data_IF_442632286969
#
_entry.id   IF_442632286969
#
_cell.length_a   1.000
_cell.length_b   1.000
_cell.length_c   1.000
_cell.angle_alpha   90.00
_cell.angle_beta   90.00
_cell.angle_gamma   90.00
#
_symmetry.space_group_name_H-M   'P 1'
#
loop_
_entity.id
_entity.type
_entity.pdbx_description
1 polymer ?
#
# COMPACT_ATOMS: atom_id res chain seq x y z
N UNK A 1 -28.48 -6.27 -63.46
CA UNK A 1 -28.68 -5.61 -62.64
C UNK A 1 -28.45 -6.24 -60.88
N UNK A 2 -26.84 -5.19 -60.68
CA UNK A 2 -26.56 -5.22 -59.70
C UNK A 2 -26.77 -6.28 -58.58
N UNK A 3 -25.30 -7.09 -58.23
CA UNK A 3 -25.38 -7.96 -57.40
C UNK A 3 -24.77 -7.26 -56.03
N UNK A 4 -25.81 -7.52 -54.85
CA UNK A 4 -25.75 -7.10 -53.30
C UNK A 4 -24.39 -7.48 -52.70
N UNK A 5 -23.36 -7.10 -52.53
CA UNK A 5 -22.11 -7.70 -51.63
C UNK A 5 -22.87 -6.96 -50.36
N UNK A 6 -22.96 -7.84 -49.65
CA UNK A 6 -23.49 -7.83 -48.08
C UNK A 6 -22.17 -8.02 -47.93
N UNK A 7 -21.37 -7.00 -46.73
CA UNK A 7 -20.23 -6.27 -46.10
C UNK A 7 -20.63 -6.96 -44.76
N UNK A 8 -19.63 -7.75 -44.46
CA UNK A 8 -19.76 -8.61 -42.99
C UNK A 8 -19.37 -7.33 -41.85
N UNK A 9 -20.14 -6.88 -41.33
CA UNK A 9 -19.63 -6.55 -40.29
C UNK A 9 -18.83 -7.00 -38.87
N UNK A 10 -17.46 -6.88 -38.68
CA UNK A 10 -16.94 -7.14 -37.71
C UNK A 10 -17.67 -6.88 -36.80
N UNK A 11 -17.77 -7.35 -35.67
CA UNK A 11 -17.86 -6.76 -34.67
C UNK A 11 -16.56 -6.95 -33.69
N UNK A 12 -16.11 -6.23 -33.48
CA UNK A 12 -14.57 -6.03 -32.74
C UNK A 12 -15.40 -6.43 -31.39
N UNK A 13 -15.13 -7.57 -30.47
CA UNK A 13 -15.93 -8.26 -29.14
C UNK A 13 -14.48 -7.65 -28.46
N UNK A 14 -14.48 -6.09 -28.00
CA UNK A 14 -13.74 -5.95 -26.81
C UNK A 14 -13.25 -6.70 -25.80
N UNK A 15 -12.69 -7.75 -25.67
CA UNK A 15 -12.51 -8.22 -24.66
C UNK A 15 -12.02 -7.81 -22.94
N UNK A 16 -13.27 -7.76 -22.46
CA UNK A 16 -13.37 -7.47 -20.87
C UNK A 16 -11.81 -8.44 -20.64
N UNK A 17 -10.85 -7.49 -20.56
CA UNK A 17 -10.12 -8.53 -19.73
C UNK A 17 -10.43 -8.13 -17.58
N UNK A 18 -10.90 -8.59 -17.20
CA UNK A 18 -10.51 -9.04 -15.79
C UNK A 18 -9.07 -9.09 -15.33
N UNK A 19 -8.52 -7.91 -14.66
CA UNK A 19 -8.20 -8.14 -13.63
C UNK A 19 -7.97 -8.10 -12.41
N UNK A 20 -7.32 -9.09 -11.48
CA UNK A 20 -7.42 -9.08 -9.96
C UNK A 20 -6.80 -8.46 -9.32
N UNK A 21 -6.68 -8.27 -7.91
CA UNK A 21 -6.11 -7.10 -7.25
C UNK A 21 -5.42 -7.78 -6.17
N UNK A 22 -4.56 -8.51 -6.58
CA UNK A 22 -4.07 -9.54 -5.53
C UNK A 22 -3.27 -9.05 -4.27
N UNK A 23 -2.67 -8.12 -4.70
CA UNK A 23 -1.54 -7.50 -3.76
C UNK A 23 -1.64 -6.52 -2.98
N UNK A 24 -0.34 -5.94 -2.63
CA UNK A 24 -0.17 -4.36 -2.04
C UNK A 24 -0.14 -3.74 -3.46
N UNK A 25 -0.53 -2.72 -3.95
CA UNK A 25 -0.52 -1.88 -5.13
C UNK A 25 -0.80 -2.49 -6.36
N UNK A 26 -1.29 -3.28 -6.20
CA UNK A 26 -2.05 -4.26 -7.46
C UNK A 26 -0.73 -5.25 -7.87
N UNK A 27 -0.99 -6.10 -9.17
CA UNK A 27 -0.74 -7.07 -9.19
C UNK A 27 0.93 -7.15 -9.42
N UNK A 28 0.91 -5.69 -10.06
CA UNK A 28 2.65 -5.28 -10.39
C UNK A 28 2.91 -5.11 -9.04
N UNK A 29 2.55 -4.35 -8.09
CA UNK A 29 2.66 -3.43 -7.16
C UNK A 29 3.42 -2.38 -7.72
N UNK A 30 2.29 -1.61 -8.62
CA UNK A 30 2.93 -0.39 -9.53
C UNK A 30 1.88 0.70 -9.38
N UNK A 31 0.63 0.33 -8.55
CA UNK A 31 -0.39 1.14 -8.43
C UNK A 31 -1.07 1.85 -9.61
N UNK A 32 -1.33 0.41 -10.95
CA UNK A 32 -1.82 1.21 -12.23
C UNK A 32 -2.49 -0.30 -11.90
N UNK A 33 -3.91 0.39 -12.02
CA UNK A 33 -5.35 -0.18 -12.45
C UNK A 33 -5.63 -0.35 -14.48
N UNK A 34 -5.13 -1.68 -15.13
CA UNK A 34 -4.76 -1.50 -16.47
C UNK A 34 -6.03 -2.19 -17.49
N UNK A 35 -7.25 -2.47 -16.56
CA UNK A 35 -8.72 -2.47 -17.32
C UNK A 35 -9.39 -0.80 -18.03
N UNK A 36 -10.06 -1.77 -19.07
CA UNK A 36 -10.63 -0.50 -19.34
C UNK A 36 -12.27 -0.49 -19.97
N UNK A 37 -12.73 0.15 -20.35
CA UNK A 37 -14.48 0.18 -20.09
C UNK A 37 -15.10 1.01 -19.03
N UNK A 38 -14.11 1.90 -18.52
CA UNK A 38 -14.61 2.33 -17.14
C UNK A 38 -15.05 4.15 -17.12
N UNK A 39 -15.65 4.17 -16.02
CA UNK A 39 -16.58 5.72 -16.06
C UNK A 39 -15.72 6.53 -16.42
N UNK A 40 -15.40 7.53 -17.40
CA UNK A 40 -14.75 8.83 -17.16
C UNK A 40 -15.23 9.77 -16.26
N UNK A 41 -16.29 10.03 -15.88
CA UNK A 41 -16.97 10.56 -14.34
C UNK A 41 -18.01 10.11 -13.99
N UNK A 42 -18.21 10.28 -12.53
CA UNK A 42 -19.47 9.32 -12.18
C UNK A 42 -20.05 10.45 -12.30
N UNK A 43 -21.36 9.33 -12.71
CA UNK A 43 -22.80 9.74 -12.91
C UNK A 43 -23.38 10.45 -11.56
N UNK A 44 -24.64 11.44 -12.01
CA UNK A 44 -25.33 12.01 -11.09
C UNK A 44 -26.08 11.28 -10.14
N UNK A 45 -25.66 11.62 -8.77
CA UNK A 45 -25.77 10.34 -7.82
C UNK A 45 -24.84 9.29 -7.63
N UNK A 46 -24.02 9.39 -8.20
CA UNK A 46 -22.31 9.15 -7.96
C UNK A 46 -22.74 7.17 -8.40
N UNK A 47 -21.60 6.75 -8.26
CA UNK A 47 -21.15 5.06 -8.88
C UNK A 47 -22.16 3.53 -8.23
N UNK A 48 -22.78 2.94 -9.23
CA UNK A 48 -23.80 2.01 -8.57
C UNK A 48 -22.70 1.12 -7.37
N UNK A 49 -23.89 1.44 -6.08
CA UNK A 49 -23.15 0.54 -4.76
C UNK A 49 -23.48 -0.76 -5.31
N UNK A 50 -22.51 -2.01 -5.27
CA UNK A 50 -22.79 -3.25 -5.65
C UNK A 50 -23.48 -3.93 -4.23
N UNK A 51 -22.37 -3.52 -3.14
CA UNK A 51 -22.88 -4.34 -1.70
C UNK A 51 -22.59 -3.25 -0.92
N UNK A 52 -22.35 -3.48 0.76
CA UNK A 52 -21.69 -3.04 2.05
C UNK A 52 -22.19 -3.70 2.63
N UNK A 53 -20.97 -4.40 3.30
CA UNK A 53 -20.95 -5.48 4.28
C UNK A 53 -19.73 -4.72 5.23
N UNK A 54 -20.27 -5.05 6.69
CA UNK A 54 -19.98 -4.54 7.72
C UNK A 54 -17.96 -5.40 8.61
N UNK A 55 -17.32 -4.57 8.70
CA UNK A 55 -16.03 -4.88 9.27
C UNK A 55 -15.46 -5.01 10.50
N UNK A 56 -15.01 -5.21 11.18
CA UNK A 56 -14.16 -4.41 12.79
C UNK A 56 -12.77 -3.61 12.25
N UNK A 57 -12.29 -2.35 12.96
CA UNK A 57 -11.22 -1.72 12.63
C UNK A 57 -10.36 -2.07 11.88
N UNK A 58 -9.49 -1.57 10.93
CA UNK A 58 -7.98 -2.08 10.52
C UNK A 58 -7.71 -1.13 9.72
N UNK A 59 -6.07 -1.16 9.19
CA UNK A 59 -5.86 -0.62 8.15
C UNK A 59 -5.60 -0.93 7.07
N UNK A 60 -5.54 -2.34 7.09
CA UNK A 60 -4.86 -2.97 5.95
C UNK A 60 -6.16 -3.43 4.61
N UNK A 61 -5.81 -2.81 3.51
CA UNK A 61 -6.27 -2.61 2.16
C UNK A 61 -6.98 -3.97 2.09
N UNK A 62 -7.99 -4.33 0.91
CA UNK A 62 -8.50 -5.25 0.64
C UNK A 62 -7.59 -5.57 -0.38
N UNK A 63 -7.78 -7.48 -0.50
CA UNK A 63 -7.47 -8.04 -1.83
C UNK A 63 -8.58 -8.27 -2.93
N UNK A 64 -8.49 -8.54 -4.07
CA UNK A 64 -9.11 -9.17 -4.96
C UNK A 64 -8.37 -10.64 -5.44
N UNK A 65 -8.91 -11.66 -6.09
CA UNK A 65 -8.35 -12.40 -6.12
C UNK A 65 -9.28 -14.09 -6.45
N UNK A 66 -9.25 -14.59 -8.24
CA UNK A 66 -10.69 -15.04 -8.19
C UNK A 66 -11.63 -14.96 -8.06
N UNK A 67 -12.80 -14.25 -8.12
CA UNK A 67 -13.51 -13.84 -7.82
C UNK A 67 -14.08 -13.88 -6.18
N UNK A 68 -12.58 -13.31 -5.13
CA UNK A 68 -13.17 -13.32 -3.44
C UNK A 68 -12.32 -12.13 -3.62
N UNK A 69 -12.39 -11.24 -1.89
CA UNK A 69 -12.41 -10.32 -1.64
C UNK A 69 -11.37 -11.13 0.14
N UNK A 70 -10.29 -10.68 0.27
CA UNK A 70 -10.00 -10.72 1.15
C UNK A 70 -9.18 -9.46 1.72
N UNK A 71 -9.36 -9.51 3.29
CA UNK A 71 -9.19 -8.30 4.33
C UNK A 71 -8.92 -8.96 5.67
N UNK A 72 -7.91 -8.19 6.51
CA UNK A 72 -7.82 -8.31 7.86
C UNK A 72 -8.77 -7.27 8.17
N UNK A 73 -8.99 -7.79 9.94
CA UNK A 73 -9.55 -6.65 11.00
C UNK A 73 -9.19 -7.49 12.10
N UNK A 74 -9.23 -5.99 13.13
CA UNK A 74 -9.33 -6.51 14.81
C UNK A 74 -10.66 -6.05 15.37
N UNK A 75 -11.12 -7.23 16.21
CA UNK A 75 -11.84 -7.32 17.39
C UNK A 75 -11.08 -6.77 18.51
N UNK A 76 -11.37 -5.68 19.50
CA UNK A 76 -11.34 -5.48 20.85
C UNK A 76 -11.77 -6.24 21.57
N UNK A 77 -11.21 -6.85 22.94
CA UNK A 77 -11.73 -8.05 23.75
C UNK A 77 -13.25 -7.23 24.33
N UNK A 78 -14.32 -7.60 24.76
CA UNK A 78 -15.23 -6.76 25.26
C UNK A 78 -14.80 -6.67 27.04
N UNK A 79 -15.24 -5.51 27.41
CA UNK A 79 -14.75 -4.41 28.27
C UNK A 79 -13.17 -4.08 28.74
N UNK A 80 -12.28 -4.10 27.27
CA UNK A 80 -11.15 -3.60 27.13
C UNK A 80 -11.36 -2.40 26.62
N UNK A 81 -10.06 -1.45 27.42
CA UNK A 81 -10.62 0.07 27.14
C UNK A 81 -9.04 0.33 26.52
N UNK A 82 -9.64 1.27 25.50
CA UNK A 82 -8.88 1.55 24.67
C UNK A 82 -8.52 3.48 24.53
N UNK A 83 -7.37 3.85 25.12
CA UNK A 83 -7.37 5.45 24.86
C UNK A 83 -7.19 5.74 23.67
N UNK A 84 -8.49 6.34 22.91
CA UNK A 84 -8.39 6.91 21.97
C UNK A 84 -7.90 8.03 22.02
N UNK A 85 -7.84 8.96 22.30
CA UNK A 85 -7.05 10.11 22.66
C UNK A 85 -5.68 10.51 22.93
N UNK A 86 -4.91 9.49 23.33
CA UNK A 86 -3.44 9.51 22.62
C UNK A 86 -3.30 8.21 21.82
N UNK A 87 -2.79 8.61 20.74
CA UNK A 87 -2.06 7.64 19.86
C UNK A 87 -0.72 7.15 20.37
N UNK A 88 -0.41 7.09 21.65
CA UNK A 88 1.23 7.00 22.36
C UNK A 88 0.66 6.28 23.46
N UNK A 89 -0.48 5.74 24.03
CA UNK A 89 -0.99 5.02 25.31
C UNK A 89 -1.05 3.46 24.32
N UNK A 90 0.44 2.91 24.41
CA UNK A 90 0.96 1.55 24.70
C UNK A 90 0.98 0.66 25.64
N UNK A 91 -0.54 0.66 26.11
CA UNK A 91 -1.03 -0.26 27.65
C UNK A 91 -1.22 -1.20 26.79
N UNK A 92 -1.16 -2.73 27.29
CA UNK A 92 -1.70 -3.57 26.66
C UNK A 92 -3.26 -4.14 26.15
N UNK A 93 -3.77 -3.33 25.02
CA UNK A 93 -5.42 -4.21 25.17
C UNK A 93 -5.45 -5.45 24.82
N UNK A 94 -6.14 -6.41 25.10
CA UNK A 94 -6.78 -7.43 24.24
C UNK A 94 -7.83 -7.78 23.25
N UNK A 95 -7.40 -8.38 22.22
CA UNK A 95 -8.11 -8.54 21.27
C UNK A 95 -8.05 -9.88 20.51
N UNK A 96 -8.58 -9.93 19.19
CA UNK A 96 -8.46 -10.70 17.98
C UNK A 96 -8.35 -9.92 16.64
N UNK A 97 -7.44 -11.01 16.18
CA UNK A 97 -7.63 -10.40 14.64
C UNK A 97 -8.00 -11.57 13.95
N UNK A 98 -8.45 -11.05 12.57
CA UNK A 98 -9.26 -11.74 11.58
C UNK A 98 -8.93 -11.96 10.58
N UNK A 99 -8.63 -13.10 9.49
CA UNK A 99 -8.75 -12.85 8.16
C UNK A 99 -9.48 -13.19 7.31
N UNK A 100 -10.67 -12.46 7.13
CA UNK A 100 -12.16 -12.79 6.51
C UNK A 100 -11.90 -12.76 4.55
N UNK A 101 -12.54 -13.89 4.26
CA UNK A 101 -12.69 -14.36 2.69
C UNK A 101 -14.56 -14.07 2.59
N UNK A 102 -14.71 -13.18 1.41
CA UNK A 102 -15.67 -12.88 1.33
C UNK A 102 -16.24 -13.05 -0.57
N UNK A 103 -17.09 -13.86 -0.78
CA UNK A 103 -17.10 -13.62 -2.04
C UNK A 103 -17.51 -11.91 -3.02
N UNK A 104 -17.08 -11.94 -4.01
CA UNK A 104 -16.50 -10.47 -4.95
C UNK A 104 -18.06 -10.00 -5.30
N UNK A 105 -18.73 -11.14 -5.57
CA UNK A 105 -20.17 -10.39 -6.59
C UNK A 105 -21.32 -9.97 -5.11
N UNK A 106 -21.26 -10.84 -4.05
CA UNK A 106 -22.32 -10.34 -3.12
C UNK A 106 -21.63 -9.91 -2.24
N UNK A 107 -20.68 -9.41 -1.74
CA UNK A 107 -20.29 -9.13 -0.22
C UNK A 107 -20.04 -10.57 1.03
N UNK A 108 -20.70 -11.74 0.21
CA UNK A 108 -21.14 -12.56 1.92
C UNK A 108 -19.88 -13.22 2.03
N UNK A 109 -19.76 -13.21 3.13
CA UNK A 109 -18.51 -13.66 4.21
C UNK A 109 -18.55 -15.15 3.75
N UNK A 110 -17.44 -15.83 3.06
CA UNK A 110 -17.42 -17.24 3.02
C UNK A 110 -16.65 -18.10 3.77
N UNK A 111 -15.39 -17.45 4.23
CA UNK A 111 -14.95 -17.85 5.78
C UNK A 111 -13.88 -16.79 6.72
N UNK A 112 -13.95 -17.30 7.42
CA UNK A 112 -12.87 -16.61 8.83
C UNK A 112 -12.23 -16.70 9.72
N UNK A 113 -10.69 -16.58 9.56
CA UNK A 113 -9.94 -17.31 10.69
C UNK A 113 -9.23 -15.99 11.79
N UNK A 114 -9.82 -16.70 12.45
CA UNK A 114 -9.60 -15.53 13.99
C UNK A 114 -8.70 -16.34 15.14
N UNK A 115 -7.93 -14.97 15.28
CA UNK A 115 -6.81 -15.76 16.48
C UNK A 115 -6.15 -14.55 17.45
N UNK A 116 -6.16 -14.86 18.67
CA UNK A 116 -5.42 -13.68 19.62
C UNK A 116 -4.41 -12.66 19.72
N UNK A 117 -4.50 -11.98 19.81
CA UNK A 117 -3.85 -10.32 19.32
C UNK A 117 -4.22 -9.26 20.44
N UNK A 118 -3.05 -9.51 21.78
CA UNK A 118 -3.24 -8.14 22.31
C UNK A 118 -2.19 -6.97 21.43
N UNK A 119 -2.77 -5.74 21.53
CA UNK A 119 -1.77 -4.79 21.33
C UNK A 119 -1.10 -3.96 22.12
N UNK A 120 0.02 -3.80 21.88
CA UNK A 120 0.93 -2.75 22.98
C UNK A 120 1.49 -1.64 21.89
N UNK A 121 0.66 -1.47 20.67
CA UNK A 121 1.15 -0.19 19.39
C UNK A 121 0.24 1.19 19.55
N UNK A 122 1.36 1.96 19.36
CA UNK A 122 0.53 3.19 18.88
C UNK A 122 -0.75 3.08 17.72
N UNK A 123 -1.49 3.92 18.34
CA UNK A 123 -2.91 3.28 17.66
C UNK A 123 -3.44 2.26 17.50
N UNK A 124 -4.40 1.89 18.68
CA UNK A 124 -4.73 0.30 18.86
C UNK A 124 -5.81 -0.11 18.07
N UNK A 125 -5.56 0.13 16.42
CA UNK A 125 -6.45 -0.12 15.53
C UNK A 125 -5.19 -0.57 14.75
N UNK A 126 -6.06 -2.05 13.93
CA UNK A 126 -5.22 -2.65 12.86
C UNK A 126 -5.60 -4.08 12.63
N UNK A 127 -5.31 -5.07 11.64
CA UNK A 127 -3.92 -4.92 10.95
C UNK A 127 -3.98 -3.94 9.76
N UNK A 128 -2.79 -3.47 9.84
CA UNK A 128 -1.69 -2.73 8.99
C UNK A 128 -1.78 -3.63 7.65
N UNK A 129 -1.26 -4.34 7.69
CA UNK A 129 -1.07 -4.90 6.30
C UNK A 129 -1.54 -5.30 5.67
N UNK A 130 -1.82 -5.38 4.03
CA UNK A 130 -2.30 -5.73 3.20
C UNK A 130 -1.84 -7.32 2.77
N UNK A 131 -3.18 -7.96 2.93
CA UNK A 131 -2.56 -9.37 2.56
C UNK A 131 -2.31 -9.84 0.99
N UNK A 132 -1.67 -10.95 0.56
CA UNK A 132 -1.19 -11.55 -0.66
C UNK A 132 -2.10 -12.75 -1.11
N UNK A 133 -2.30 -12.36 -2.02
CA UNK A 133 -3.25 -14.01 -2.77
C UNK A 133 -2.04 -14.54 -3.79
N UNK A 134 -2.01 -15.70 -3.62
CA UNK A 134 -1.18 -16.05 -5.02
C UNK A 134 -1.75 -17.89 -4.83
N UNK A 135 -1.61 -18.64 -6.10
CA UNK A 135 -1.55 -20.42 -6.28
C UNK A 135 -2.79 -20.73 -5.24
N UNK A 136 -3.87 -20.06 -4.77
CA UNK A 136 -4.76 -21.14 -4.05
C UNK A 136 -4.50 -20.41 -2.43
N UNK A 137 -3.41 -19.71 -2.25
CA UNK A 137 -2.94 -19.27 -0.65
C UNK A 137 -3.37 -17.77 -0.71
N UNK A 138 -3.50 -17.46 0.54
CA UNK A 138 -3.81 -16.22 1.40
C UNK A 138 -2.58 -16.20 2.21
N UNK A 139 -1.68 -14.96 1.64
CA UNK A 139 -0.38 -14.53 3.07
C UNK A 139 -0.83 -13.33 3.76
N UNK A 140 -0.58 -13.50 5.54
CA UNK A 140 -1.56 -12.07 5.88
C UNK A 140 -0.09 -12.03 7.10
N UNK A 141 0.17 -10.54 7.54
CA UNK A 141 0.95 -10.42 8.26
C UNK A 141 0.11 -9.36 9.58
N UNK A 142 -0.45 -10.16 11.09
CA UNK A 142 -0.87 -9.49 11.97
C UNK A 142 -0.18 -8.29 12.20
N UNK A 143 -0.38 -7.39 12.70
CA UNK A 143 0.39 -5.78 13.44
C UNK A 143 1.69 -6.69 14.60
N UNK A 144 1.41 -8.01 15.65
CA UNK A 144 1.96 -8.20 16.38
C UNK A 144 3.25 -9.31 15.75
N UNK A 145 3.10 -9.31 14.90
CA UNK A 145 4.59 -10.41 13.77
C UNK A 145 3.37 -11.85 13.35
N UNK A 146 2.15 -11.86 13.37
CA UNK A 146 1.49 -13.18 12.93
C UNK A 146 1.92 -13.44 11.59
N UNK A 147 3.08 -13.86 10.75
CA UNK A 147 2.62 -14.27 9.79
C UNK A 147 2.14 -15.67 9.36
N UNK A 148 0.82 -15.84 8.68
CA UNK A 148 0.12 -17.02 8.27
C UNK A 148 0.12 -16.98 7.20
N UNK A 149 0.02 -18.33 6.67
CA UNK A 149 -0.55 -18.93 5.59
C UNK A 149 -1.81 -19.63 5.28
N UNK A 150 -3.14 -19.33 4.60
CA UNK A 150 -4.27 -20.24 5.11
C UNK A 150 -4.21 -20.57 3.47
N UNK A 151 -4.95 -21.88 3.56
CA UNK A 151 -6.25 -21.94 2.03
C UNK A 151 -6.80 -20.70 1.71
N UNK A 152 -6.79 -20.55 0.57
CA UNK A 152 -7.74 -19.52 -0.23
C UNK A 152 -9.02 -19.79 -0.24
N UNK A 153 -9.43 -21.44 -0.10
CA UNK A 153 -10.64 -21.68 -0.12
C UNK A 153 -11.41 -21.94 0.62
N UNK A 154 -10.73 -22.43 1.99
CA UNK A 154 -11.34 -22.81 3.31
C UNK A 154 -10.76 -21.86 4.17
N UNK A 155 -9.58 -21.22 4.57
CA UNK A 155 -9.39 -20.42 5.34
C UNK A 155 -8.36 -21.12 6.48
N UNK A 156 -8.28 -22.58 6.71
CA UNK A 156 -7.14 -23.31 7.02
C UNK A 156 -5.55 -23.03 6.99
N UNK A 157 -5.07 -22.86 8.49
CA UNK A 157 -3.87 -22.43 8.61
C UNK A 157 -2.86 -24.03 8.16
N UNK A 158 -2.41 -23.29 6.55
CA UNK A 158 -1.30 -24.00 6.21
C UNK A 158 -0.29 -24.48 6.84
N UNK A 159 0.46 -22.80 7.46
CA UNK A 159 1.28 -22.81 8.06
C UNK A 159 1.31 -21.28 8.97
N UNK A 160 2.43 -21.55 9.96
CA UNK A 160 2.53 -19.65 10.65
C UNK A 160 4.01 -20.05 11.43
N UNK A 161 4.38 -18.29 11.15
CA UNK A 161 5.66 -18.05 12.46
C UNK A 161 4.72 -16.78 13.16
N UNK A 162 5.64 -16.97 14.24
CA UNK A 162 5.49 -15.53 15.01
C UNK A 162 6.55 -14.72 15.23
N UNK A 163 7.19 -13.65 14.62
CA UNK A 163 8.04 -13.34 14.42
C UNK A 163 9.05 -12.69 15.94
N UNK A 164 7.95 -12.16 17.28
CA UNK A 164 8.65 -12.14 18.30
C UNK A 164 9.10 -13.30 18.77
N UNK A 165 8.20 -14.39 19.01
CA UNK A 165 8.68 -15.98 18.76
C UNK A 165 10.05 -16.52 18.40
N UNK A 166 10.23 -16.64 17.29
CA UNK A 166 10.73 -16.56 16.58
C UNK A 166 12.20 -16.01 15.92
N UNK A 167 12.22 -15.03 16.26
CA UNK A 167 13.10 -14.47 16.02
C UNK A 167 14.15 -13.08 17.26
N UNK A 168 12.95 -13.34 18.20
CA UNK A 168 13.36 -12.58 20.19
C UNK A 168 13.17 -10.99 19.38
N UNK A 169 12.44 -10.67 18.67
CA UNK A 169 11.94 -9.34 18.31
C UNK A 169 11.03 -8.83 19.10
N UNK A 170 10.75 -7.18 19.06
CA UNK A 170 9.83 -6.52 19.56
C UNK A 170 8.86 -5.95 18.28
N UNK A 171 7.56 -6.15 19.01
CA UNK A 171 6.66 -5.24 18.00
C UNK A 171 7.04 -3.85 17.55
N UNK A 172 7.40 -3.47 16.62
CA UNK A 172 7.38 -1.56 16.06
C UNK A 172 6.24 -1.08 16.74
N UNK A 173 6.77 0.27 16.43
CA UNK A 173 6.07 1.04 17.48
C UNK A 173 4.48 1.53 17.15
N UNK A 174 4.15 1.36 15.28
CA UNK A 174 3.05 1.20 14.82
C UNK A 174 3.14 0.06 14.47
N UNK A 175 3.15 -1.15 15.19
CA UNK A 175 3.53 -2.75 14.74
C UNK A 175 4.27 -3.17 13.08
N UNK A 176 3.51 -4.15 12.73
CA UNK A 176 4.81 -5.27 11.78
C UNK A 176 3.35 -4.58 10.58
N UNK A 177 4.04 -3.60 10.05
CA UNK A 177 3.14 -2.74 8.77
C UNK A 177 3.64 -2.86 7.31
N UNK A 178 4.95 -3.52 7.63
CA UNK A 178 5.37 -3.96 5.78
C UNK A 178 4.45 -4.72 4.68
N UNK A 179 3.89 -4.25 4.29
CA UNK A 179 3.65 -5.45 3.36
C UNK A 179 4.27 -6.64 2.52
N UNK A 180 3.90 -7.84 3.02
CA UNK A 180 4.94 -8.60 2.21
C UNK A 180 4.85 -8.84 0.78
N UNK A 181 5.95 -9.16 0.52
CA UNK A 181 6.28 -9.51 -0.64
C UNK A 181 6.40 -10.80 -1.40
N UNK A 182 5.59 -11.25 -1.98
CA UNK A 182 5.74 -12.59 -2.59
C UNK A 182 7.09 -12.93 -4.31
N UNK A 183 8.21 -12.97 -4.31
CA UNK A 183 9.10 -13.27 -5.12
C UNK A 183 8.84 -15.09 -5.24
N UNK A 184 8.56 -15.48 -6.72
CA UNK A 184 8.49 -16.97 -6.72
C UNK A 184 7.62 -17.53 -5.81
N UNK A 185 8.85 -18.26 -5.50
CA UNK A 185 8.66 -19.19 -4.16
C UNK A 185 9.48 -18.45 -2.52
N UNK A 186 9.28 -17.16 -2.51
CA UNK A 186 10.26 -16.28 -1.30
C UNK A 186 9.13 -15.11 -0.96
N UNK A 187 8.26 -15.25 0.27
CA UNK A 187 7.32 -14.58 0.72
C UNK A 187 8.99 -13.96 1.78
N UNK A 188 8.42 -12.58 1.37
CA UNK A 188 9.62 -11.69 2.18
C UNK A 188 9.36 -10.94 2.76
N UNK A 189 9.66 -10.67 3.95
CA UNK A 189 8.97 -9.89 5.18
C UNK A 189 9.90 -9.05 5.68
N UNK A 190 9.45 -7.85 6.29
CA UNK A 190 10.34 -7.21 7.42
C UNK A 190 10.07 -7.59 8.72
N UNK A 191 11.14 -8.17 9.47
CA UNK A 191 11.18 -9.09 10.67
C UNK A 191 11.54 -8.34 11.64
N UNK A 192 12.76 -7.13 11.55
CA UNK A 192 14.04 -6.44 12.48
C UNK A 192 14.91 -7.24 13.03
N UNK A 193 15.86 -6.74 14.13
CA UNK A 193 16.44 -7.27 14.89
C UNK A 193 18.30 -7.43 14.14
N UNK A 194 18.99 -8.38 14.54
CA UNK A 194 20.05 -8.13 14.49
C UNK A 194 20.52 -9.36 13.35
N UNK A 195 20.40 -9.37 12.27
CA UNK A 195 20.67 -9.94 10.83
C UNK A 195 19.75 -10.70 10.27
N UNK A 196 18.42 -10.20 10.61
CA UNK A 196 17.22 -10.47 10.73
C UNK A 196 16.24 -9.50 10.00
N UNK A 197 17.05 -8.40 9.67
CA UNK A 197 15.62 -7.22 9.39
C UNK A 197 15.02 -7.32 7.95
N UNK A 198 15.37 -8.23 7.42
CA UNK A 198 14.57 -9.08 5.89
C UNK A 198 14.64 -10.07 6.21
N UNK A 199 13.64 -11.01 6.17
CA UNK A 199 13.58 -12.42 6.44
C UNK A 199 12.38 -13.43 4.69
N UNK A 200 13.57 -14.08 3.95
CA UNK A 200 12.61 -14.55 3.14
C UNK A 200 11.90 -15.93 4.12
N UNK A 201 11.00 -16.35 3.51
CA UNK A 201 10.29 -17.87 4.27
C UNK A 201 10.00 -18.34 2.51
N UNK A 202 9.98 -20.01 2.39
CA UNK A 202 9.28 -20.35 1.58
C UNK A 202 7.90 -20.26 1.81
N UNK A 203 7.30 -20.19 0.82
CA UNK A 203 5.79 -19.88 0.55
C UNK A 203 5.04 -20.98 0.94
N UNK A 204 5.29 -21.95 0.72
CA UNK A 204 4.54 -23.69 0.55
C UNK A 204 4.77 -23.91 1.96
N UNK A 205 6.06 -23.55 2.57
CA UNK A 205 6.13 -24.13 4.06
C UNK A 205 6.40 -23.31 5.32
N UNK A 206 7.04 -21.84 5.31
CA UNK A 206 6.77 -21.46 5.96
C UNK A 206 8.23 -21.48 6.31
N UNK A 207 9.10 -22.37 5.98
CA UNK A 207 10.56 -22.16 6.14
C UNK A 207 11.64 -21.38 5.85
N UNK A 208 12.23 -20.60 6.68
CA UNK A 208 13.35 -19.38 6.59
C UNK A 208 13.97 -19.94 5.46
N UNK A 209 14.54 -19.30 3.96
CA UNK A 209 15.28 -19.50 3.42
C UNK A 209 16.72 -18.83 3.29
N UNK A 210 16.57 -17.21 3.47
CA UNK A 210 17.39 -16.59 4.22
C UNK A 210 17.52 -15.67 5.06
N UNK A 211 17.81 -14.70 5.59
CA UNK A 211 17.82 -13.73 6.47
C UNK A 211 18.78 -12.72 6.31
N UNK A 212 18.64 -12.00 6.00
CA UNK A 212 19.86 -10.44 5.64
C UNK A 212 19.43 -9.40 6.63
N UNK A 213 20.72 -8.08 6.51
CA UNK A 213 20.50 -6.95 7.24
C UNK A 213 20.30 -6.93 8.66
N UNK A 214 20.87 -5.80 9.83
CA UNK A 214 20.70 -5.19 11.03
C UNK A 214 19.70 -4.52 11.04
N UNK A 215 18.83 -4.35 11.73
CA UNK A 215 17.76 -2.77 12.18
C UNK A 215 17.07 -3.20 13.29
N UNK A 216 17.15 -2.30 14.18
CA UNK A 216 16.67 -2.16 15.42
C UNK A 216 15.30 -1.95 15.36
N UNK A 217 14.68 -0.91 14.25
CA UNK A 217 13.51 -0.69 13.70
C UNK A 217 13.88 -1.07 12.29
N UNK A 218 12.88 -1.75 11.64
CA UNK A 218 12.69 -2.38 10.33
C UNK A 218 12.09 -1.25 9.67
N UNK A 219 11.99 -0.25 9.77
CA UNK A 219 10.76 0.40 9.43
C UNK A 219 9.39 -0.14 8.58
N UNK A 220 8.92 0.24 7.90
CA UNK A 220 7.27 0.11 7.39
C UNK A 220 7.06 0.33 6.20
N UNK A 221 8.16 -0.06 4.98
CA UNK A 221 7.97 0.25 3.62
C UNK A 221 7.85 -1.15 3.40
N UNK A 222 6.73 -1.63 2.01
CA UNK A 222 7.44 -2.45 1.63
C UNK A 222 7.99 -2.93 0.71
N UNK A 223 9.02 -4.38 0.94
CA UNK A 223 9.94 -4.84 0.12
C UNK A 223 9.55 -4.60 -1.40
N UNK A 224 10.54 -4.38 -1.92
CA UNK A 224 10.00 -3.91 -3.61
C UNK A 224 11.48 -4.06 -4.55
N UNK A 225 10.73 -5.38 -5.92
CA UNK A 225 11.41 -5.82 -6.69
C UNK A 225 12.11 -4.35 -7.65
N UNK A 226 13.51 -4.28 -7.90
CA UNK A 226 13.90 -3.38 -8.83
C UNK A 226 14.92 -3.68 -10.27
N UNK A 227 14.87 -3.33 -11.39
CA UNK A 227 15.31 -3.78 -12.40
C UNK A 227 16.96 -2.85 -12.50
N UNK A 228 17.84 -3.18 -12.38
CA UNK A 228 19.25 -2.15 -12.70
C UNK A 228 20.46 -2.96 -12.58
N UNK A 229 21.38 -2.71 -13.20
CA UNK A 229 22.56 -3.57 -14.52
C UNK A 229 22.00 -4.53 -14.44
N UNK A 230 21.06 -4.84 -15.23
CA UNK A 230 20.29 -6.27 -16.11
C UNK A 230 19.84 -7.28 -15.08
N UNK A 231 19.89 -6.73 -13.74
CA UNK A 231 19.40 -7.92 -12.63
C UNK A 231 18.26 -7.68 -12.10
N UNK A 232 17.60 -8.48 -11.13
CA UNK A 232 16.63 -8.07 -10.01
C UNK A 232 17.23 -7.56 -8.92
N UNK A 233 16.77 -6.46 -7.96
CA UNK A 233 17.45 -6.18 -6.77
C UNK A 233 16.26 -6.00 -6.38
N UNK A 234 16.43 -6.38 -4.70
CA UNK A 234 15.43 -6.44 -4.00
C UNK A 234 15.42 -5.15 -2.67
N UNK A 235 14.67 -4.17 -3.25
CA UNK A 235 15.27 -2.98 -1.96
C UNK A 235 14.34 -3.01 -0.62
N UNK A 236 15.06 -2.59 0.28
CA UNK A 236 14.76 -2.94 1.66
C UNK A 236 15.31 -1.57 2.17
N UNK A 237 14.06 -0.99 2.74
CA UNK A 237 14.44 0.84 3.29
C UNK A 237 14.16 0.57 4.89
N UNK A 238 15.51 0.46 5.17
CA UNK A 238 15.14 0.41 7.04
C UNK A 238 15.58 2.08 7.53
N UNK A 239 15.26 2.39 9.13
CA UNK A 239 15.57 3.40 9.73
C UNK A 239 17.17 3.90 9.26
N UNK A 240 18.13 3.35 8.80
CA UNK A 240 18.98 3.54 9.14
C UNK A 240 20.21 3.88 7.01
N UNK A 241 18.98 2.89 6.61
CA UNK A 241 20.10 3.29 5.14
C UNK A 241 18.65 2.57 4.07
N UNK A 242 18.35 3.03 2.59
CA UNK A 242 17.83 2.40 1.77
C UNK A 242 19.21 1.26 1.12
N UNK A 243 18.70 -0.23 0.99
CA UNK A 243 19.54 -1.31 0.82
C UNK A 243 19.26 -1.88 -0.21
N UNK A 244 19.82 -2.18 -0.85
CA UNK A 244 19.46 -3.23 -2.53
C UNK A 244 20.37 -4.86 -1.52
N UNK A 245 19.54 -6.07 -1.83
CA UNK A 245 20.09 -7.37 -1.77
C UNK A 245 19.59 -7.87 -2.84
N UNK A 246 20.73 -9.14 -3.04
CA UNK A 246 20.05 -10.11 -4.11
C UNK A 246 19.14 -11.01 -3.58
N UNK A 247 17.46 -10.94 -4.09
CA UNK A 247 16.44 -11.22 -4.02
C UNK A 247 16.71 -13.10 -3.63
N UNK A 248 17.88 -13.73 -4.41
CA UNK A 248 17.38 -14.90 -4.28
C UNK A 248 18.12 -16.07 -3.11
N UNK A 249 19.42 -15.05 -2.73
CA UNK A 249 20.46 -15.39 -1.51
C UNK A 249 20.11 -14.06 -0.34
N UNK A 250 19.44 -12.74 -0.32
CA UNK A 250 19.45 -11.41 0.15
C UNK A 250 21.11 -11.67 0.52
N UNK A 251 21.79 -11.42 -0.11
CA UNK A 251 23.43 -10.67 -0.25
C UNK A 251 23.11 -9.71 -0.29
N UNK A 252 23.67 -8.49 0.28
CA UNK A 252 23.77 -7.07 0.19
C UNK A 252 24.65 -6.94 -0.82
N UNK A 253 23.75 -5.87 -1.70
CA UNK A 253 24.47 -5.70 -3.18
C UNK A 253 24.97 -4.32 -2.91
N UNK A 254 24.14 -3.20 -2.10
CA UNK A 254 25.05 -1.82 -1.98
C UNK A 254 23.63 -1.51 -0.69
N UNK A 255 23.99 -0.15 -0.27
CA UNK A 255 23.29 0.35 1.08
C UNK A 255 23.71 2.15 0.60
N UNK A 256 22.68 2.66 0.90
CA UNK A 256 22.98 4.11 0.71
C UNK A 256 22.44 4.68 2.27
N UNK A 257 22.97 5.31 3.00
CA UNK A 257 23.03 5.83 4.30
C UNK A 257 21.68 6.74 4.62
N UNK A 258 20.80 6.42 4.79
CA UNK A 258 19.12 7.06 5.39
C UNK A 258 18.92 7.46 6.30
N UNK A 259 19.38 7.86 7.28
CA UNK A 259 18.69 8.00 8.71
C UNK A 259 17.69 8.79 8.91
N UNK A 260 16.52 8.10 9.47
CA UNK A 260 15.12 8.77 9.28
C UNK A 260 14.41 8.62 10.67
N UNK A 261 13.87 9.47 11.17
CA UNK A 261 13.47 9.95 12.43
C UNK A 261 12.48 9.02 12.86
N UNK A 262 12.92 8.35 14.22
CA UNK A 262 11.44 7.30 14.32
C UNK A 262 11.22 6.16 13.58
N UNK A 263 12.19 6.01 12.52
CA UNK A 263 12.11 4.64 11.38
C UNK A 263 10.70 5.19 10.44
N UNK A 264 10.54 5.85 10.07
CA UNK A 264 9.22 6.39 9.34
C UNK A 264 9.43 6.14 8.21
N UNK A 265 9.81 5.11 7.60
CA UNK A 265 9.90 5.20 6.18
C UNK A 265 8.79 4.29 5.86
N UNK A 266 7.52 4.83 5.59
CA UNK A 266 6.34 4.17 4.92
C UNK A 266 5.92 3.92 3.49
N UNK A 267 6.10 5.03 3.04
CA UNK A 267 6.23 5.01 1.39
C UNK A 267 7.01 4.06 0.69
N UNK A 268 6.53 3.21 -0.08
CA UNK A 268 6.78 2.38 -0.65
C UNK A 268 7.98 3.08 -1.56
N UNK A 269 9.51 2.31 -1.80
CA UNK A 269 10.39 3.18 -2.85
C UNK A 269 9.73 2.53 -4.25
N UNK A 270 9.91 3.87 -4.80
CA UNK A 270 9.52 4.42 -6.78
C UNK A 270 10.48 4.13 -7.16
N UNK A 271 10.83 2.76 -8.42
CA UNK A 271 11.93 3.62 -9.33
C UNK A 271 11.17 4.28 -10.70
N UNK A 272 12.13 5.08 -11.48
CA UNK A 272 11.77 5.48 -12.99
C UNK A 272 12.84 5.37 -13.41
N UNK A 273 12.94 4.63 -14.37
CA UNK A 273 14.09 4.55 -15.18
C UNK A 273 15.44 4.15 -14.27
N UNK A 274 16.47 4.74 -14.24
CA UNK A 274 17.97 4.26 -13.34
C UNK A 274 17.63 5.30 -11.97
N UNK A 275 16.40 6.11 -11.70
CA UNK A 275 16.11 6.80 -10.58
C UNK A 275 15.68 5.93 -9.39
N UNK A 276 16.07 5.42 -8.40
CA UNK A 276 15.36 5.25 -6.74
C UNK A 276 14.68 5.98 -6.11
N UNK A 277 13.61 6.56 -5.42
CA UNK A 277 12.61 7.43 -4.82
C UNK A 277 12.68 7.11 -3.60
N UNK A 278 12.75 7.25 -2.61
CA UNK A 278 12.20 7.37 -1.27
C UNK A 278 11.98 8.59 -0.59
N UNK A 279 10.63 8.46 0.37
CA UNK A 279 10.29 10.01 0.96
C UNK A 279 9.41 9.63 2.27
N UNK A 280 9.73 10.31 3.44
CA UNK A 280 9.55 9.98 4.58
C UNK A 280 9.38 11.59 5.17
N UNK A 281 8.06 11.63 5.71
CA UNK A 281 8.05 13.07 6.95
C UNK A 281 8.70 13.82 7.35
N UNK A 282 9.49 13.28 8.79
CA UNK A 282 10.19 14.28 9.13
C UNK A 282 11.58 14.43 8.24
N UNK A 283 11.94 13.50 7.58
CA UNK A 283 13.16 13.88 6.95
C UNK A 283 13.27 14.39 5.54
N UNK A 284 11.89 14.00 4.91
CA UNK A 284 11.80 14.27 2.95
C UNK A 284 12.37 13.35 2.58
N UNK A 285 12.62 13.87 1.15
CA UNK A 285 13.27 12.99 0.32
C UNK A 285 14.34 12.60 -0.53
N UNK A 286 14.82 11.53 -0.62
CA UNK A 286 16.19 10.97 -0.96
C UNK A 286 15.34 10.39 -3.03
N UNK A 287 16.79 11.00 -3.61
CA UNK A 287 16.87 10.17 -4.93
C UNK A 287 18.00 9.31 -4.98
N UNK A 288 18.09 8.31 -5.51
CA UNK A 288 19.48 7.02 -5.82
C UNK A 288 19.35 7.18 -7.28
N UNK A 289 20.72 7.50 -7.66
CA UNK A 289 20.82 7.10 -8.96
C UNK A 289 21.31 5.50 -8.98
N UNK A 290 20.85 4.32 -9.44
CA UNK A 290 21.31 3.17 -9.75
C UNK A 290 22.08 2.77 -10.97
N UNK A 291 23.55 2.69 -10.86
CA UNK A 291 24.32 1.92 -11.66
C UNK A 291 24.04 1.24 -12.63
N UNK A 292 24.32 1.63 -14.06
CA UNK A 292 23.99 0.68 -15.49
C UNK A 292 24.32 -0.06 -15.73
N UNK A 293 25.71 -0.35 -14.93
CA UNK A 293 26.56 -1.60 -15.35
C UNK A 293 27.06 -2.72 -13.89
N UNK A 294 26.99 -2.12 -13.06
CA UNK A 294 27.37 -2.89 -11.27
C UNK A 294 26.07 -2.59 -10.88
N UNK A 295 26.09 -3.46 -9.50
CA UNK A 295 25.32 -3.14 -8.93
C UNK A 295 25.47 -2.43 -7.32
N UNK A 296 25.67 -0.81 -8.12
CA UNK A 296 25.72 0.10 -7.44
C UNK A 296 24.83 1.05 -7.50
N UNK A 297 24.78 2.03 -6.23
CA UNK A 297 23.60 3.47 -6.21
C UNK A 297 24.70 4.38 -5.87
N UNK A 298 24.12 5.31 -5.96
CA UNK A 298 24.89 6.61 -5.50
C UNK A 298 23.99 7.87 -5.39
N UNK A 299 24.00 8.67 -4.48
CA UNK A 299 22.66 9.92 -4.10
C UNK A 299 22.74 10.81 -5.21
N UNK A 300 22.10 10.89 -5.99
CA UNK A 300 21.53 12.13 -6.96
C UNK A 300 21.55 13.50 -6.40
N UNK A 301 20.35 13.54 -5.25
CA UNK A 301 20.01 14.65 -4.26
C UNK A 301 19.32 13.59 -3.09
N UNK A 302 19.34 14.65 -1.99
CA UNK A 302 18.75 14.34 -1.19
C UNK A 302 18.18 16.09 -0.53
N UNK A 303 17.45 15.94 0.52
CA UNK A 303 16.52 17.08 1.25
C UNK A 303 17.75 16.90 2.77
N UNK A 304 17.95 18.35 2.58
CA UNK A 304 19.22 19.32 3.01
C UNK A 304 18.44 19.53 4.60
N UNK A 305 17.31 20.67 4.27
CA UNK A 305 16.58 21.11 5.40
C UNK A 305 15.61 20.43 5.74
N UNK A 306 15.19 19.83 6.71
CA UNK A 306 14.81 18.89 7.69
C UNK A 306 13.71 19.69 8.08
N UNK A 307 12.05 19.81 8.17
CA UNK A 307 11.44 20.78 8.42
C UNK A 307 10.30 19.77 8.24
N UNK A 308 9.65 19.82 9.48
CA UNK A 308 7.94 19.25 9.76
C UNK A 308 6.74 19.76 8.73
N UNK A 309 6.90 20.97 8.39
CA UNK A 309 5.95 22.31 7.95
C UNK A 309 6.63 23.43 6.88
N UNK A 310 7.74 23.49 6.54
CA UNK A 310 8.69 24.14 5.41
C UNK A 310 9.40 23.51 4.71
N UNK A 311 8.39 22.59 3.93
CA UNK A 311 9.25 21.64 3.39
C UNK A 311 9.55 21.95 1.89
N UNK A 312 10.75 21.76 1.48
CA UNK A 312 11.31 22.27 -0.10
C UNK A 312 10.92 20.73 -1.24
N UNK A 313 11.05 19.64 -0.73
CA UNK A 313 10.84 18.14 -1.42
C UNK A 313 9.53 17.70 -0.86
N UNK A 314 9.46 16.15 -1.05
CA UNK A 314 8.37 15.42 -0.68
C UNK A 314 8.78 15.38 0.36
N UNK A 315 7.86 15.48 1.56
CA UNK A 315 7.79 15.17 2.73
C UNK A 315 6.58 14.17 3.24
N UNK A 316 6.24 12.83 2.54
CA UNK A 316 5.04 12.27 2.44
C UNK A 316 4.92 11.35 3.78
N UNK A 317 4.08 11.26 3.94
CA UNK A 317 3.86 10.55 5.81
C UNK A 317 3.46 8.62 4.65
N UNK A 318 1.58 8.45 4.56
CA UNK A 318 1.82 7.32 4.34
C UNK A 318 1.20 7.16 2.78
N UNK A 319 1.62 8.46 1.73
CA UNK A 319 1.15 8.11 0.51
C UNK A 319 2.59 7.39 -0.16
N UNK A 320 2.30 6.92 -0.85
CA UNK A 320 3.43 6.07 -2.28
C UNK A 320 3.30 7.00 -3.59
N UNK A 321 4.46 7.64 -3.90
CA UNK A 321 4.36 8.52 -5.07
C UNK A 321 4.22 7.84 -5.79
N UNK A 322 3.43 8.39 -6.82
CA UNK A 322 3.68 7.70 -8.51
C UNK A 322 4.66 8.97 -9.08
N UNK A 323 5.67 7.88 -9.59
CA UNK A 323 6.34 8.54 -11.02
C UNK A 323 6.10 8.41 -11.85
N UNK A 324 6.01 9.74 -12.75
CA UNK A 324 5.89 8.98 -14.72
C UNK A 324 6.94 10.43 -15.46
N UNK A 325 7.00 10.44 -16.32
CA UNK A 325 7.96 10.74 -17.34
C UNK A 325 8.44 12.38 -16.84
N UNK A 326 9.09 11.61 -15.77
CA UNK A 326 10.54 12.45 -15.55
C UNK A 326 10.19 13.26 -13.85
N UNK A 327 8.85 12.71 -13.62
CA UNK A 327 8.30 13.57 -12.77
C UNK A 327 7.68 12.68 -11.25
N UNK A 328 7.66 13.37 -10.34
CA UNK A 328 7.71 12.81 -8.91
C UNK A 328 5.90 13.69 -8.39
N UNK A 329 4.73 12.93 -8.03
CA UNK A 329 3.54 12.93 -7.66
C UNK A 329 3.09 12.50 -6.49
N UNK A 330 2.97 13.14 -5.39
CA UNK A 330 2.79 12.70 -4.14
C UNK A 330 2.02 13.63 -2.60
N UNK A 331 1.63 13.40 -1.87
CA UNK A 331 0.77 14.40 -0.73
C UNK A 331 1.77 14.10 0.24
N UNK A 332 2.27 15.29 0.70
CA UNK A 332 3.16 15.85 1.83
C UNK A 332 1.98 15.50 2.81
N UNK A 333 2.64 15.66 4.48
CA UNK A 333 2.01 15.41 5.76
C UNK A 333 0.99 16.40 5.70
N UNK A 334 1.09 17.59 5.51
CA UNK A 334 0.65 18.36 5.99
C UNK A 334 -0.98 18.90 5.01
N UNK A 335 -0.54 17.93 3.88
CA UNK A 335 -2.02 17.88 2.79
C UNK A 335 -1.30 18.73 1.07
N UNK A 336 -0.26 19.14 1.35
CA UNK A 336 0.31 19.27 0.04
C UNK A 336 0.21 18.55 -0.79
N UNK A 337 -0.76 18.64 -1.95
CA UNK A 337 -0.10 17.76 -3.11
C UNK A 337 1.31 18.21 -3.88
N UNK A 338 1.95 17.89 -4.37
CA UNK A 338 3.08 18.23 -4.97
C UNK A 338 3.56 17.66 -6.44
N UNK A 339 3.92 18.03 -7.13
CA UNK A 339 4.97 17.57 -8.46
C UNK A 339 6.22 18.32 -8.26
N UNK A 340 7.11 17.06 -8.24
CA UNK A 340 8.99 17.54 -8.09
C UNK A 340 9.00 16.95 -9.43
N UNK A 341 10.80 17.68 -9.92
CA UNK A 341 11.28 17.13 -10.81
C UNK A 341 11.98 16.17 -10.89
N UNK A 342 11.94 14.50 -10.94
CA UNK A 342 12.61 14.05 -10.79
C UNK A 342 14.38 14.01 -10.83
N UNK A 343 14.48 14.26 -11.48
CA UNK A 343 16.42 14.62 -12.02
C UNK A 343 16.58 15.35 -10.81
N UNK A 344 16.28 16.66 -9.98
CA UNK A 344 16.67 17.93 -9.18
C UNK A 344 15.81 17.72 -8.40
N UNK A 345 14.52 16.89 -7.49
CA UNK A 345 13.74 17.44 -6.86
C UNK A 345 13.19 18.79 -6.94
N UNK A 346 13.19 19.44 -7.67
CA UNK A 346 12.85 20.56 -7.61
C UNK A 346 10.99 20.74 -7.89
N UNK A 347 10.45 21.34 -6.66
CA UNK A 347 9.27 21.27 -6.67
C UNK A 347 8.70 22.41 -7.84
N UNK A 348 7.63 21.69 -8.66
CA UNK A 348 7.20 21.88 -10.09
C UNK A 348 6.10 22.96 -10.23
N UNK A 349 5.12 22.36 -8.93
CA UNK A 349 3.74 23.02 -8.19
C UNK A 349 4.05 22.26 -6.97
N UNK A 350 2.58 23.24 -6.25
CA UNK A 350 2.01 22.54 -5.16
C UNK A 350 0.69 23.01 -5.11
N UNK A 351 -0.39 22.15 -4.47
CA UNK A 351 -2.19 22.45 -4.73
C UNK A 351 -2.59 21.81 -3.20
N UNK A 352 -3.08 22.58 -2.58
CA UNK A 352 -4.03 21.58 -1.25
C UNK A 352 -5.18 21.67 -1.44
N UNK A 353 -6.10 21.81 -2.51
CA UNK A 353 -7.27 21.89 -3.09
C UNK A 353 -8.24 20.74 -3.04
N UNK A 354 -7.09 19.88 -4.37
CA UNK A 354 -8.00 18.81 -4.70
C UNK A 354 -7.88 17.75 -2.85
N UNK A 355 -6.74 17.30 -2.43
CA UNK A 355 -6.38 16.62 -1.35
C UNK A 355 -7.19 16.92 0.03
N UNK A 356 -7.37 18.52 0.86
CA UNK A 356 -7.86 18.71 1.82
C UNK A 356 -8.39 19.99 2.03
N UNK A 357 -9.07 20.25 0.79
CA UNK A 357 -10.28 21.12 0.12
C UNK A 357 -9.22 22.63 0.81
N UNK A 358 -7.96 23.29 0.48
CA UNK A 358 -7.16 24.08 0.99
C UNK A 358 -6.70 24.07 2.48
N UNK A 359 -7.02 22.94 3.53
CA UNK A 359 -7.09 23.09 4.81
C UNK A 359 -5.64 22.48 5.08
N UNK A 360 -4.73 22.75 5.98
CA UNK A 360 -3.48 22.92 6.74
C UNK A 360 -4.04 21.37 7.43
N UNK A 361 -3.45 20.00 7.11
CA UNK A 361 -4.40 18.67 7.84
C UNK A 361 -3.25 17.90 8.48
N UNK A 362 -2.81 17.65 9.40
CA UNK A 362 -1.46 16.75 10.07
C UNK A 362 -2.28 15.31 9.52
N UNK A 363 -1.09 14.43 8.83
CA UNK A 363 -1.04 13.21 8.54
C UNK A 363 -2.29 12.55 7.34
N UNK A 364 -2.08 14.03 6.49
CA UNK A 364 -3.14 14.21 5.31
C UNK A 364 -2.57 12.65 4.36
N UNK A 365 -3.43 12.04 3.44
CA UNK A 365 -3.28 11.11 2.87
C UNK A 365 -4.22 11.28 1.62
N UNK A 366 -3.50 10.83 0.74
CA UNK A 366 -4.34 10.36 -0.90
C UNK A 366 -3.78 8.80 -1.10
N UNK A 367 -4.36 7.90 -1.50
CA UNK A 367 -3.99 6.83 -2.32
C UNK A 367 -4.14 7.01 -4.07
N UNK A 368 -2.51 7.05 -4.79
CA UNK A 368 -2.51 7.18 -6.47
C UNK A 368 -2.55 5.92 -6.84
N UNK A 369 -4.05 5.69 -8.08
CA UNK A 369 -3.84 4.97 -8.49
C UNK A 369 -4.49 5.38 -10.14
N UNK A 370 -2.88 4.81 -11.00
CA UNK A 370 -3.22 4.97 -12.37
C UNK A 370 -4.12 4.39 -13.04
N UNK A 371 -5.07 4.97 -14.33
CA UNK A 371 -5.97 4.03 -14.98
C UNK A 371 -5.98 5.00 -16.48
N UNK A 372 -4.86 4.21 -17.60
CA UNK A 372 -4.72 5.17 -18.78
C UNK A 372 -4.03 6.23 -18.76
N UNK A 373 -4.88 7.68 -18.80
CA UNK A 373 -4.53 9.19 -18.80
C UNK A 373 -4.47 9.82 -17.77
N UNK A 374 -4.96 8.80 -17.05
CA UNK A 374 -5.78 9.81 -15.68
C UNK A 374 -5.39 8.95 -14.60
N UNK A 375 -5.69 9.21 -13.44
CA UNK A 375 -5.58 9.02 -11.80
C UNK A 375 -6.70 8.78 -11.00
N UNK A 376 -7.28 7.57 -10.43
CA UNK A 376 -8.15 7.70 -8.87
C UNK A 376 -7.38 8.34 -7.89
N UNK A 377 -8.18 9.10 -7.26
CA UNK A 377 -7.47 9.41 -5.85
C UNK A 377 -8.26 8.78 -4.76
N UNK A 378 -7.91 7.78 -4.18
CA UNK A 378 -8.88 7.62 -2.60
C UNK A 378 -8.12 8.68 -1.66
N UNK A 379 -9.31 9.55 -1.35
CA UNK A 379 -9.21 10.86 0.17
C UNK A 379 -9.62 10.11 1.26
N UNK A 380 -8.44 10.80 2.10
CA UNK A 380 -8.62 10.38 3.60
C UNK A 380 -10.12 10.98 4.02
N UNK A 381 -11.13 11.73 3.58
CA UNK A 381 -12.51 11.95 4.10
C UNK A 381 -13.21 11.22 3.40
N UNK A 382 -12.80 10.06 2.28
CA UNK A 382 -13.64 8.67 1.88
C UNK A 382 -14.39 9.20 0.46
N UNK A 383 -13.72 10.84 0.28
CA UNK A 383 -14.36 10.58 -1.57
C UNK A 383 -13.28 9.83 -2.16
N UNK A 384 -13.65 9.70 -3.63
CA UNK A 384 -13.20 8.77 -4.88
C UNK A 384 -12.87 10.46 -5.92
N UNK A 385 -12.06 10.72 -6.16
CA UNK A 385 -11.61 11.37 -7.24
C UNK A 385 -11.24 11.00 -8.35
N UNK A 386 -11.31 11.48 -9.72
CA UNK A 386 -10.70 11.00 -10.80
C UNK A 386 -10.23 12.15 -11.56
N UNK A 387 -8.53 12.52 -11.22
CA UNK A 387 -7.88 13.30 -11.59
C UNK A 387 -6.69 13.04 -12.94
N UNK A 388 -6.50 14.13 -13.18
CA UNK A 388 -5.39 14.20 -14.46
C UNK A 388 -3.54 14.84 -13.39
N UNK A 389 -3.09 14.51 -14.22
CA UNK A 389 -1.19 14.54 -13.66
C UNK A 389 -0.43 14.90 -14.54
N UNK A 390 -0.20 16.23 -14.40
CA UNK A 390 1.32 16.68 -15.31
C UNK A 390 1.90 17.75 -14.56
N UNK A 391 3.18 18.45 -15.45
CA UNK A 391 4.00 18.85 -14.76
C UNK A 391 2.94 20.50 -15.03
N UNK A 392 1.97 20.27 -15.52
CA UNK A 392 1.55 21.79 -15.59
C UNK A 392 0.04 22.17 -14.52
N UNK A 393 0.32 20.87 -13.44
CA UNK A 393 -0.57 21.03 -12.33
C UNK A 393 -1.44 19.47 -12.21
N UNK A 394 -1.99 19.78 -11.34
CA UNK A 394 -3.51 18.75 -11.26
C UNK A 394 -5.02 19.25 -11.66
N UNK A 395 -5.56 18.24 -12.37
CA UNK A 395 -7.33 18.55 -12.86
C UNK A 395 -8.04 18.07 -12.65
N UNK A 396 -9.16 18.19 -11.43
CA UNK A 396 -10.23 17.48 -11.32
C UNK A 396 -11.05 16.84 -12.53
N UNK A 397 -11.27 15.82 -12.83
CA UNK A 397 -12.59 15.17 -13.47
C UNK A 397 -14.02 15.36 -12.91
N UNK A 398 -13.74 14.95 -11.59
CA UNK A 398 -14.87 14.28 -11.30
C UNK A 398 -14.61 13.80 -10.00
N UNK A 399 -15.76 13.68 -8.76
CA UNK A 399 -15.46 13.73 -7.84
C UNK A 399 -17.07 12.81 -6.91
N UNK A 400 -16.76 11.74 -6.23
CA UNK A 400 -17.81 11.10 -5.30
C UNK A 400 -17.65 10.74 -4.32
N UNK A 401 -18.58 10.93 -3.33
CA UNK A 401 -18.17 9.94 -1.82
C UNK A 401 -18.29 8.50 -1.43
N UNK A 402 -17.22 7.50 -2.02
CA UNK A 402 -17.28 6.80 -1.75
C UNK A 402 -17.50 5.35 -0.13
N UNK A 403 -17.19 6.39 1.38
CA UNK A 403 -17.18 6.17 2.30
C UNK A 403 -17.41 6.90 3.30
N UNK A 404 -17.86 6.89 3.89
CA UNK A 404 -17.83 8.09 5.32
C UNK A 404 -16.26 7.65 6.13
N UNK A 405 -15.79 8.80 6.75
CA UNK A 405 -14.45 8.85 7.32
C UNK A 405 -15.53 7.94 9.15
N UNK A 406 -14.41 7.01 9.50
CA UNK A 406 -14.66 6.51 10.99
C UNK A 406 -13.76 6.97 11.65
N UNK A 407 -12.69 6.63 11.44
CA UNK A 407 -11.58 6.96 12.19
C UNK A 407 -10.94 8.33 13.18
N UNK A 408 -11.24 8.07 14.31
CA UNK A 408 -10.75 9.31 15.11
C UNK A 408 -9.45 9.64 15.05
N UNK A 409 -8.74 10.79 14.44
CA UNK A 409 -7.41 11.31 14.86
C UNK A 409 -7.52 12.93 14.82
N UNK A 410 -6.70 12.75 16.08
CA UNK A 410 -6.70 14.97 16.32
C UNK A 410 -8.25 15.83 16.01
N UNK A 411 -9.18 14.79 16.33
CA UNK A 411 -10.70 15.72 16.02
C UNK A 411 -11.15 15.48 14.82
N UNK A 412 -10.48 15.32 14.01
CA UNK A 412 -10.98 14.46 12.73
C UNK A 412 -11.45 13.02 12.36
N UNK A 413 -12.20 12.74 11.93
CA UNK A 413 -12.23 11.55 11.18
C UNK A 413 -11.62 11.15 9.36
N UNK A 414 -11.22 10.30 9.70
CA UNK A 414 -10.29 9.64 8.55
C UNK A 414 -10.75 8.59 8.03
N UNK A 415 -10.08 8.02 6.39
CA UNK A 415 -10.26 6.79 6.13
C UNK A 415 -8.67 6.26 5.61
N UNK A 416 -8.10 5.38 6.37
CA UNK A 416 -6.54 5.48 5.93
C UNK A 416 -6.17 4.10 5.82
N UNK A 417 -6.86 3.43 4.89
CA UNK A 417 -7.18 2.08 3.66
C UNK A 417 -6.72 1.83 2.67
N UNK A 418 -6.25 1.67 2.12
CA UNK A 418 -6.07 1.80 0.40
C UNK A 418 -6.75 0.34 -0.12
N UNK A 419 -7.31 1.00 -1.13
CA UNK A 419 -8.35 0.32 -2.11
C UNK A 419 -7.99 -0.64 -2.43
N UNK A 420 -8.77 -1.84 -2.98
CA UNK A 420 -8.25 -2.61 -4.51
C UNK A 420 -9.60 -2.56 -5.22
N UNK A 421 -8.60 -2.19 -6.95
CA UNK A 421 -9.82 -2.07 -8.09
C UNK A 421 -9.41 -3.49 -9.06
N UNK A 422 -10.29 -4.36 -8.91
CA UNK A 422 -10.59 -5.18 -9.87
C UNK A 422 -11.83 -5.60 -10.37
N UNK A 423 -11.86 -6.11 -11.62
CA UNK A 423 -13.04 -6.71 -12.48
C UNK A 423 -14.00 -5.20 -12.33
N UNK A 424 -13.35 -4.54 -12.98
CA UNK A 424 -14.50 -3.24 -13.60
C UNK A 424 -14.67 -2.71 -12.07
N UNK A 425 -14.50 -2.97 -10.79
CA UNK A 425 -15.06 -2.31 -9.70
C UNK A 425 -14.02 -1.65 -8.69
N UNK A 426 -14.36 -0.70 -7.79
CA UNK A 426 -13.06 -0.58 -6.71
C UNK A 426 -14.21 -1.32 -5.58
N UNK A 427 -12.73 -1.50 -4.67
CA UNK A 427 -13.66 -1.78 -2.89
C UNK A 427 -12.56 -1.28 -1.97
N UNK A 428 -13.08 -0.71 -0.95
CA UNK A 428 -12.73 0.19 0.15
C UNK A 428 -13.60 0.16 1.34
N UNK A 429 -12.52 0.56 2.43
CA UNK A 429 -12.71 0.70 4.19
C UNK A 429 -12.61 1.24 4.52
N UNK A 430 -13.61 1.28 5.65
CA UNK A 430 -13.19 2.03 6.62
C UNK A 430 -13.42 1.10 8.09
N UNK A 431 -13.68 1.77 9.49
CA UNK A 431 -13.48 0.50 10.16
C UNK A 431 -14.47 0.13 10.94
N UNK A 432 -15.51 0.31 10.07
CA UNK A 432 -17.07 -0.30 9.69
C UNK A 432 -17.32 -0.98 9.14
N UNK A 433 -16.78 -0.76 8.18
CA UNK A 433 -17.57 -1.50 6.73
C UNK A 433 -16.70 -1.47 5.58
N UNK A 434 -16.95 -2.91 4.47
CA UNK A 434 -16.12 -2.54 3.47
C UNK A 434 -17.76 -2.24 2.25
N UNK A 435 -17.11 -1.68 1.02
CA UNK A 435 -17.75 -1.02 0.27
C UNK A 435 -17.45 -1.65 -1.02
N UNK A 436 -18.28 -2.75 -2.26
CA UNK A 436 -17.64 -2.32 -3.29
C UNK A 436 -18.80 -1.81 -4.48
N UNK A 437 -17.97 -1.23 -5.32
CA UNK A 437 -18.97 0.18 -5.75
C UNK A 437 -18.37 0.06 -7.38
N UNK A 438 -19.26 -0.46 -8.67
CA UNK A 438 -19.34 -0.59 -10.33
C UNK A 438 -18.78 0.76 -10.65
N UNK A 439 -17.55 0.66 -11.08
CA UNK A 439 -16.75 1.72 -11.74
C UNK A 439 -17.01 1.54 -13.62
N UNK A 440 -17.38 0.37 -14.57
CA UNK A 440 -17.75 0.39 -15.31
C UNK A 440 -18.98 1.34 -15.97
N UNK A 441 -18.40 1.44 -17.47
CA UNK A 441 -19.37 2.83 -18.51
C UNK A 441 -20.71 2.21 -18.92
#
# INVERSE_FOLDING_TARGET
MKALFALPVLLAVTSLHADDWPQWLGPQRDAVWRETGLVEKFPEGGPKVRWRVPVNPGFSGPVVAGGRVFVTDRKVAKGAKVNEEDPFDLSVVAGTERVLCLEEATGKTVWQHEYDAAYGVSYNTGPRATPVVSGGKVFTLGTEGHLLCLDAVNGKVIWSRAFKKDFGVKTPLWGFAAHPLLDGDKLICLVGGNGTAAVAFHKDTGKELWRSLSAKDPGYAAPTIIEAAGRRQLVIWTADAVNALDPETGQPLWSVPSKIRQAVSIATPRQLGDLLFVTSFYNGSLMVKLDAQRAGAEVLWATKKISEKDTTHLNALMTTPFLEAGHIYGVCNHGQFRCLEAATGKRVWEDRAIVTAGKELECANAFIVKNGERFFLCLENGDLAIVTLSPAGVKELSRTKLLAPTLSYQGREVVWSHPAFANGHIIARNDKELVSVDLRK
#
